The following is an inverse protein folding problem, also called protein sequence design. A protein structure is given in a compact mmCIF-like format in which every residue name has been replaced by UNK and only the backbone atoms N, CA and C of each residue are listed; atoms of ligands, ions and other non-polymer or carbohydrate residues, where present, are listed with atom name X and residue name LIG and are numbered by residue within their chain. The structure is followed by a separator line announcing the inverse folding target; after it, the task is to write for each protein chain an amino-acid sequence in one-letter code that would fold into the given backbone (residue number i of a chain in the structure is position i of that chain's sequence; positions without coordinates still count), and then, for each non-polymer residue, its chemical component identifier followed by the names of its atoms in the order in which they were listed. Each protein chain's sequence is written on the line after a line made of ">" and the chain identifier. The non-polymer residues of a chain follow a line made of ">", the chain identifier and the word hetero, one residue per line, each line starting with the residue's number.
data_IF_630286515125
#
_entry.id   IF_630286515125
#
_cell.length_a   1.000
_cell.length_b   1.000
_cell.length_c   1.000
_cell.angle_alpha   90.00
_cell.angle_beta   90.00
_cell.angle_gamma   90.00
#
_symmetry.space_group_name_H-M   'P 1'
#
loop_
_entity.id
_entity.type
_entity.pdbx_description
1 polymer ?
#
# COMPACT_ATOMS: atom_id res chain seq x y z
N UNK A 1 -21.36 10.86 2.65
CA UNK A 1 -19.65 12.03 2.51
C UNK A 1 -19.33 12.31 1.40
N UNK A 2 -19.18 13.15 0.65
CA UNK A 2 -18.60 13.65 -0.50
C UNK A 2 -17.01 13.38 -0.16
N UNK A 3 -16.30 12.58 -0.96
CA UNK A 3 -14.78 11.86 -0.63
C UNK A 3 -14.34 13.01 -0.54
N UNK A 4 -14.28 13.82 -1.83
CA UNK A 4 -13.78 14.93 -1.95
C UNK A 4 -13.25 16.20 -0.80
N UNK A 5 -14.36 16.16 -0.63
CA UNK A 5 -14.72 17.67 0.28
C UNK A 5 -14.36 16.65 1.81
N UNK A 6 -14.06 15.68 2.29
CA UNK A 6 -13.13 15.31 3.58
C UNK A 6 -12.18 15.52 3.44
N UNK A 7 -11.02 15.41 2.37
CA UNK A 7 -10.20 15.48 1.96
C UNK A 7 -9.27 17.22 1.82
N UNK A 8 -9.80 18.07 0.66
CA UNK A 8 -9.98 19.16 0.47
C UNK A 8 -9.48 20.19 1.70
N UNK A 9 -9.70 20.06 3.16
CA UNK A 9 -9.21 20.78 4.39
C UNK A 9 -7.89 20.64 4.04
N UNK A 10 -6.78 19.03 4.14
CA UNK A 10 -6.09 18.64 4.50
C UNK A 10 -5.00 19.00 3.19
N UNK A 11 -5.31 19.10 1.88
CA UNK A 11 -4.53 19.36 0.92
C UNK A 11 -3.94 20.73 0.74
N UNK A 12 -2.72 20.50 0.30
CA UNK A 12 -1.70 21.75 0.02
C UNK A 12 -1.06 21.39 -1.10
N UNK A 13 -1.24 22.71 -1.77
CA UNK A 13 -0.11 22.84 -3.16
C UNK A 13 1.22 23.39 -2.76
N UNK A 14 2.50 22.67 -3.08
CA UNK A 14 3.61 22.74 -3.06
C UNK A 14 3.89 22.99 -4.09
N UNK A 15 5.00 24.70 -4.12
CA UNK A 15 5.27 24.84 -5.35
C UNK A 15 7.16 25.34 -5.51
N UNK A 16 7.52 24.62 -4.09
CA UNK A 16 9.03 25.24 -3.64
C UNK A 16 9.15 23.78 -2.77
N UNK A 17 10.84 23.75 -2.91
CA UNK A 17 11.38 22.42 -1.68
C UNK A 17 11.05 23.02 -0.57
N UNK A 18 11.45 24.63 -0.05
CA UNK A 18 11.24 25.11 0.68
C UNK A 18 9.60 25.03 2.04
N UNK A 19 8.66 24.78 0.97
CA UNK A 19 7.38 24.68 1.25
C UNK A 19 7.64 23.30 1.89
N UNK A 20 7.96 22.46 0.83
CA UNK A 20 7.79 20.69 1.16
C UNK A 20 8.42 20.71 2.88
N UNK A 21 9.73 21.53 2.84
CA UNK A 21 9.99 21.24 4.07
C UNK A 21 9.41 21.83 5.74
N UNK A 22 8.92 22.62 5.61
CA UNK A 22 8.08 23.65 6.46
C UNK A 22 6.75 22.65 6.22
N UNK A 23 6.16 21.78 5.63
CA UNK A 23 4.93 21.17 5.75
C UNK A 23 5.28 19.89 6.46
N UNK A 24 6.58 19.21 6.59
CA UNK A 24 7.37 17.95 6.63
C UNK A 24 7.28 18.21 8.88
N UNK A 25 7.80 19.97 8.69
CA UNK A 25 8.17 20.06 10.27
C UNK A 25 6.70 20.03 10.93
N UNK A 26 6.24 20.84 9.99
CA UNK A 26 4.65 21.30 10.68
C UNK A 26 3.49 19.65 11.35
N UNK A 27 4.31 18.62 10.30
CA UNK A 27 3.62 17.49 10.86
C UNK A 27 4.37 16.50 11.14
N UNK A 28 5.69 16.74 11.53
CA UNK A 28 6.48 16.12 12.22
C UNK A 28 6.27 16.56 13.77
N UNK A 29 6.02 17.91 14.02
CA UNK A 29 5.70 18.27 15.51
C UNK A 29 4.60 18.31 16.11
N UNK A 30 3.39 17.59 15.29
CA UNK A 30 1.98 17.48 15.48
C UNK A 30 2.23 16.06 15.52
N UNK A 31 2.92 14.90 15.06
CA UNK A 31 3.77 13.45 15.48
C UNK A 31 3.87 13.46 16.93
N UNK A 32 4.96 14.40 17.12
CA UNK A 32 5.64 14.40 18.57
C UNK A 32 4.76 14.30 20.07
N UNK A 33 4.10 16.47 19.69
CA UNK A 33 3.34 16.43 20.76
C UNK A 33 1.92 15.85 21.14
N UNK A 34 1.98 14.73 20.02
CA UNK A 34 0.58 13.51 20.28
C UNK A 34 0.65 12.52 20.60
N UNK A 35 2.29 11.88 20.24
CA UNK A 35 2.95 10.56 20.56
C UNK A 35 2.15 9.66 19.60
N UNK A 36 2.52 10.27 17.94
CA UNK A 36 2.02 9.88 17.18
C UNK A 36 2.68 9.28 15.85
N UNK A 37 3.05 8.13 15.64
CA UNK A 37 3.96 7.54 14.61
C UNK A 37 2.65 7.76 13.09
N UNK A 38 3.89 8.61 12.00
CA UNK A 38 3.17 8.47 10.94
C UNK A 38 3.73 7.30 10.00
N UNK A 39 2.84 6.77 9.13
CA UNK A 39 3.36 6.37 8.22
C UNK A 39 3.47 6.62 6.55
N UNK A 40 4.09 6.64 5.90
CA UNK A 40 3.94 7.27 4.27
C UNK A 40 3.85 6.78 3.53
N UNK A 41 3.25 6.63 2.22
CA UNK A 41 3.12 6.29 0.83
C UNK A 41 2.92 7.89 0.54
N UNK A 42 4.09 7.68 -0.60
CA UNK A 42 4.14 8.64 -1.98
C UNK A 42 3.08 7.62 -3.37
N UNK A 43 2.71 8.90 -4.27
CA UNK A 43 2.46 8.41 -5.11
C UNK A 43 2.78 9.39 -6.55
N UNK A 44 2.83 9.37 -7.79
CA UNK A 44 3.00 10.07 -8.72
C UNK A 44 1.95 11.03 -9.02
N UNK A 45 0.97 10.53 -9.02
CA UNK A 45 0.10 11.62 -9.30
C UNK A 45 -1.52 11.34 -8.13
N UNK A 46 -1.41 12.21 -7.75
CA UNK A 46 -2.26 13.36 -6.46
C UNK A 46 -3.69 12.33 -6.65
N UNK A 47 -3.78 12.44 -7.88
CA UNK A 47 -4.81 12.43 -8.51
C UNK A 47 -5.82 10.78 -8.75
N UNK A 48 -4.87 9.56 -8.24
CA UNK A 48 -4.96 8.59 -8.30
C UNK A 48 -5.40 7.89 -6.60
N UNK A 49 -6.34 6.93 -6.82
CA UNK A 49 -6.18 6.48 -5.60
C UNK A 49 -5.14 5.39 -5.02
N UNK A 50 -4.89 5.29 -3.87
CA UNK A 50 -4.10 4.94 -3.16
C UNK A 50 -4.52 2.66 -3.22
N UNK A 51 -4.22 2.41 -3.79
CA UNK A 51 -4.72 0.75 -4.39
C UNK A 51 -2.99 0.14 -4.69
N UNK A 52 -3.65 -1.24 -3.63
CA UNK A 52 -2.47 -2.17 -4.21
C UNK A 52 -2.61 -2.66 -5.38
N UNK A 53 -1.17 -3.46 -6.05
CA UNK A 53 -0.97 -3.81 -7.03
C UNK A 53 -2.20 -4.59 -7.15
N UNK A 54 -2.30 -5.48 -6.51
CA UNK A 54 -3.57 -6.56 -7.25
C UNK A 54 -4.79 -5.89 -7.16
N UNK A 55 -4.94 -4.94 -6.85
CA UNK A 55 -6.47 -4.29 -6.90
C UNK A 55 -6.47 -3.57 -7.97
N UNK A 56 -5.60 -3.00 -8.31
CA UNK A 56 -5.14 -2.04 -9.83
C UNK A 56 -5.54 -3.28 -10.94
N UNK A 57 -4.56 -4.50 -10.75
CA UNK A 57 -4.60 -5.66 -11.46
C UNK A 57 -6.20 -5.59 -12.21
N UNK A 58 -6.69 -6.11 -11.20
CA UNK A 58 -8.63 -6.86 -11.29
C UNK A 58 -9.45 -5.81 -11.31
N UNK A 59 -8.92 -4.53 -11.40
CA UNK A 59 -10.05 -3.45 -11.61
C UNK A 59 -9.63 -3.36 -13.61
N UNK A 60 -8.73 -3.11 -13.74
CA UNK A 60 -8.25 -3.41 -14.96
C UNK A 60 -8.46 -4.66 -15.88
N UNK A 61 -9.17 -5.76 -15.08
CA UNK A 61 -9.42 -7.03 -15.89
C UNK A 61 -11.09 -6.83 -15.29
N UNK A 62 -11.80 -6.34 -14.87
CA UNK A 62 -12.76 -7.25 -14.45
C UNK A 62 -13.77 -5.73 -14.35
N UNK A 63 -13.17 -4.87 -15.06
CA UNK A 63 -13.85 -3.16 -15.39
C UNK A 63 -14.64 -2.49 -14.15
N UNK A 64 -14.96 -3.04 -13.01
CA UNK A 64 -15.71 -3.18 -12.02
C UNK A 64 -14.98 -2.77 -10.61
N UNK A 65 -15.41 -1.72 -9.37
CA UNK A 65 -14.93 -2.08 -8.10
C UNK A 65 -14.86 -3.48 -7.57
N UNK A 66 -14.31 -4.28 -6.94
CA UNK A 66 -13.97 -5.18 -6.32
C UNK A 66 -14.80 -5.68 -5.20
N UNK A 67 -15.43 -6.29 -4.31
CA UNK A 67 -16.15 -6.58 -3.28
C UNK A 67 -14.91 -7.12 -2.54
N UNK A 68 -14.77 -7.62 -0.85
CA UNK A 68 -13.89 -7.74 -0.68
C UNK A 68 -13.52 -9.57 -0.44
N UNK A 69 -14.79 -10.50 -0.62
CA UNK A 69 -14.65 -11.64 -1.09
C UNK A 69 -13.85 -11.85 -2.39
N UNK A 70 -14.18 -11.10 -3.38
CA UNK A 70 -13.53 -11.35 -4.74
C UNK A 70 -11.93 -10.84 -4.51
N UNK A 71 -11.80 -10.22 -4.47
CA UNK A 71 -10.41 -9.59 -3.97
C UNK A 71 -9.45 -10.63 -3.02
N UNK A 72 -10.12 -11.59 -2.28
CA UNK A 72 -10.05 -12.35 -1.14
C UNK A 72 -9.62 -13.56 -1.92
N UNK A 73 -10.67 -14.05 -2.56
CA UNK A 73 -10.24 -14.99 -3.76
C UNK A 73 -9.58 -15.30 -4.88
N UNK A 74 -9.01 -14.15 -5.35
CA UNK A 74 -7.68 -14.18 -6.50
C UNK A 74 -6.25 -13.95 -5.71
N UNK A 75 -6.55 -13.35 -4.47
CA UNK A 75 -5.46 -13.72 -3.83
C UNK A 75 -4.69 -14.65 -3.00
N UNK A 76 -5.86 -15.66 -2.59
CA UNK A 76 -6.01 -17.35 -2.69
C UNK A 76 -5.20 -17.73 -3.67
N UNK A 77 -5.67 -17.75 -4.97
CA UNK A 77 -5.43 -18.48 -6.15
C UNK A 77 -3.89 -18.11 -6.49
N UNK A 78 -3.33 -16.84 -6.31
CA UNK A 78 -1.67 -16.47 -6.21
C UNK A 78 -1.52 -17.40 -5.16
N UNK A 79 -1.56 -17.41 -3.62
CA UNK A 79 -0.95 -18.54 -2.80
C UNK A 79 -1.27 -19.75 -2.75
N UNK A 80 -2.28 -20.31 -3.56
CA UNK A 80 -2.45 -21.41 -3.86
C UNK A 80 -1.09 -22.11 -4.81
N UNK A 81 -0.81 -20.94 -6.10
CA UNK A 81 0.39 -21.40 -6.90
C UNK A 81 1.64 -21.10 -5.97
N UNK A 82 1.79 -19.89 -6.01
CA UNK A 82 3.13 -19.95 -4.67
C UNK A 82 2.88 -21.49 -3.90
N UNK A 83 2.20 -21.77 -3.45
CA UNK A 83 2.85 -23.04 -2.67
C UNK A 83 3.06 -24.21 -3.28
N UNK A 84 2.26 -24.79 -4.58
CA UNK A 84 2.34 -25.38 -5.63
C UNK A 84 4.00 -25.23 -6.12
N UNK A 85 4.71 -23.75 -6.47
CA UNK A 85 5.79 -24.12 -6.63
C UNK A 85 6.51 -24.13 -5.59
N UNK A 86 6.47 -24.44 -4.57
CA UNK A 86 6.99 -24.65 -3.32
C UNK A 86 7.55 -23.62 -2.63
N UNK A 87 7.66 -22.37 -2.95
CA UNK A 87 7.71 -21.21 -2.74
C UNK A 87 7.79 -21.01 -1.27
N UNK A 88 6.31 -21.18 -0.76
CA UNK A 88 6.11 -20.78 0.48
C UNK A 88 7.02 -21.40 1.71
N UNK A 89 7.87 -22.02 1.41
CA UNK A 89 9.05 -22.58 2.24
C UNK A 89 10.37 -22.83 1.63
N UNK A 90 10.89 -21.77 1.42
CA UNK A 90 12.24 -21.72 0.70
C UNK A 90 13.21 -22.33 1.71
N UNK A 91 14.50 -23.13 0.81
CA UNK A 91 15.62 -23.96 1.73
C UNK A 91 16.30 -22.76 2.73
N UNK A 92 16.23 -23.65 4.11
CA UNK A 92 16.94 -22.91 5.56
C UNK A 92 16.18 -22.02 6.51
N UNK A 93 14.96 -21.34 5.89
CA UNK A 93 14.14 -20.78 6.49
C UNK A 93 13.08 -20.99 7.16
N UNK A 94 12.19 -22.54 6.84
CA UNK A 94 10.89 -23.21 7.38
C UNK A 94 9.70 -22.31 6.22
N UNK A 95 8.81 -23.08 6.69
CA UNK A 95 7.56 -22.04 6.48
C UNK A 95 7.60 -20.49 6.22
N UNK A 96 6.80 -19.95 5.57
CA UNK A 96 6.93 -18.27 4.97
C UNK A 96 5.71 -18.23 5.99
N UNK A 97 5.38 -16.79 7.27
CA UNK A 97 4.22 -16.83 7.23
C UNK A 97 3.04 -16.03 5.41
N UNK A 98 1.74 -16.06 5.63
CA UNK A 98 1.12 -15.40 4.42
C UNK A 98 1.91 -13.97 4.34
N UNK A 99 1.75 -12.98 5.36
CA UNK A 99 2.98 -11.93 5.03
C UNK A 99 4.17 -11.69 4.38
N UNK A 100 5.06 -12.75 4.64
CA UNK A 100 6.36 -12.82 4.04
C UNK A 100 6.09 -13.76 3.07
N UNK A 101 5.19 -14.55 2.18
CA UNK A 101 4.81 -15.08 1.14
C UNK A 101 4.86 -14.03 0.31
N UNK A 102 3.76 -13.01 1.01
CA UNK A 102 3.38 -11.99 0.40
C UNK A 102 3.57 -11.01 -0.01
N UNK A 103 4.76 -10.30 0.98
CA UNK A 103 6.16 -9.40 0.87
C UNK A 103 6.81 -10.06 -0.47
N UNK A 104 7.44 -11.78 -0.49
CA UNK A 104 8.40 -11.99 -1.46
C UNK A 104 7.99 -12.09 -2.86
N UNK A 105 6.55 -12.35 -3.11
CA UNK A 105 6.01 -12.44 -4.30
C UNK A 105 6.05 -10.74 -4.83
N UNK A 106 5.66 -9.86 -3.93
CA UNK A 106 5.48 -8.47 -3.89
C UNK A 106 7.51 -7.88 -4.71
N UNK A 107 7.86 -8.17 -3.89
CA UNK A 107 9.57 -8.20 -4.26
C UNK A 107 10.12 -8.61 -5.62
N UNK A 108 9.39 -9.59 -6.15
CA UNK A 108 9.93 -10.34 -7.92
C UNK A 108 8.51 -9.24 -8.34
N UNK A 109 8.13 -8.43 -7.76
CA UNK A 109 6.86 -7.85 -9.07
C UNK A 109 5.42 -8.31 -9.00
N UNK A 110 5.18 -9.42 -8.29
CA UNK A 110 3.72 -9.88 -8.40
C UNK A 110 2.74 -9.34 -7.71
N UNK A 111 1.67 -9.29 -8.39
CA UNK A 111 0.84 -8.50 -7.78
C UNK A 111 -0.03 -8.91 -6.32
N UNK A 112 0.12 -8.16 -5.22
CA UNK A 112 -0.28 -8.39 -3.63
C UNK A 112 -1.41 -7.68 -2.91
N UNK A 113 -2.16 -7.57 -2.47
CA UNK A 113 -2.55 -6.69 -1.61
C UNK A 113 -1.37 -5.97 -0.74
N UNK A 114 -0.66 -5.92 -0.48
CA UNK A 114 0.44 -5.19 0.16
C UNK A 114 0.26 -3.95 -0.34
N UNK A 115 0.75 -2.75 0.55
CA UNK A 115 1.30 -1.57 0.49
C UNK A 115 1.95 -1.30 0.87
N UNK A 116 3.39 -1.22 0.48
CA UNK A 116 4.50 -0.42 0.82
C UNK A 116 4.42 0.89 2.02
N UNK A 117 4.83 1.26 2.92
CA UNK A 117 5.01 2.54 3.97
C UNK A 117 6.39 2.37 4.33
N UNK A 118 6.84 3.46 4.62
CA UNK A 118 7.64 4.42 4.94
C UNK A 118 7.37 4.78 6.21
N UNK A 119 8.05 4.42 7.63
CA UNK A 119 8.02 5.08 8.92
C UNK A 119 8.72 6.42 8.95
N UNK A 120 8.31 7.07 9.42
CA UNK A 120 9.64 8.05 10.16
C UNK A 120 10.32 7.52 11.18
N UNK A 121 11.54 7.26 10.85
CA UNK A 121 13.08 7.01 12.15
C UNK A 121 12.85 8.11 12.78
#
# INVERSE_FOLDING_TARGET
>A
MDIPAFWKPFEVHINSFEQILEKFNEVMEKAEKKDIQFAWRGQVDYRWALHSSLYRRLILTKGQALREQEFSKEEQKILIELHRWGLHSPPGYGRLSVLNQLAMLQHYGAPTRLIDISFNA
#
